data_IF_953254923049
#
_entry.id   IF_953254923049
#
_cell.length_a   1.000
_cell.length_b   1.000
_cell.length_c   1.000
_cell.angle_alpha   90.00
_cell.angle_beta   90.00
_cell.angle_gamma   90.00
#
_symmetry.space_group_name_H-M   'P 1'
#
loop_
_entity.id
_entity.type
_entity.pdbx_description
1 polymer ?
#
# COMPACT_ATOMS: atom_id res chain seq x y z
N UNK A 1 -17.81 -8.57 -38.06
CA UNK A 1 -18.06 -8.64 -36.87
C UNK A 1 -17.56 -7.64 -35.55
N UNK A 2 -18.88 -6.92 -35.29
CA UNK A 2 -18.21 -6.72 -33.97
C UNK A 2 -18.22 -6.84 -32.92
N UNK A 3 -17.55 -6.18 -32.03
CA UNK A 3 -16.47 -7.10 -30.89
C UNK A 3 -17.56 -6.22 -29.42
N UNK A 4 -17.33 -6.61 -28.30
CA UNK A 4 -17.40 -5.92 -27.24
C UNK A 4 -17.48 -5.02 -26.55
N UNK A 5 -16.01 -4.76 -27.67
CA UNK A 5 -15.42 -3.18 -27.10
C UNK A 5 -16.13 -2.16 -28.22
N UNK A 6 -16.76 -2.54 -29.24
CA UNK A 6 -17.41 -1.66 -30.13
C UNK A 6 -19.04 -1.00 -29.02
N UNK A 7 -19.21 -1.58 -28.03
CA UNK A 7 -20.51 -1.18 -27.48
C UNK A 7 -20.39 -0.50 -26.23
N UNK A 8 -18.73 -0.03 -26.35
CA UNK A 8 -18.57 1.42 -24.89
C UNK A 8 -18.67 2.47 -25.38
N UNK A 9 -19.54 3.35 -24.44
CA UNK A 9 -20.06 4.45 -24.76
C UNK A 9 -18.37 5.02 -24.36
N UNK A 10 -18.12 5.84 -25.81
CA UNK A 10 -16.87 7.12 -26.15
C UNK A 10 -17.00 8.13 -24.63
N UNK A 11 -15.69 7.98 -24.15
CA UNK A 11 -15.32 9.38 -22.97
C UNK A 11 -15.99 10.39 -22.46
N UNK A 12 -16.56 9.65 -21.76
CA UNK A 12 -17.57 11.41 -20.94
C UNK A 12 -16.85 12.16 -20.56
N UNK A 13 -17.02 13.35 -21.31
CA UNK A 13 -15.88 14.58 -20.78
C UNK A 13 -17.17 15.50 -20.16
N UNK A 14 -16.45 15.91 -18.11
CA UNK A 14 -17.38 16.52 -17.87
C UNK A 14 -17.76 17.70 -18.44
N UNK A 15 -18.86 18.69 -18.63
CA UNK A 15 -18.65 20.33 -19.05
C UNK A 15 -17.85 20.58 -18.19
N UNK A 16 -17.35 21.98 -18.72
CA UNK A 16 -16.79 22.76 -18.42
C UNK A 16 -17.42 23.78 -16.94
N UNK A 17 -16.59 24.25 -15.61
CA UNK A 17 -17.80 24.53 -15.02
C UNK A 17 -18.31 25.91 -15.86
N UNK A 18 -19.08 26.90 -15.93
CA UNK A 18 -19.64 28.17 -16.31
C UNK A 18 -18.80 29.27 -15.79
N UNK A 19 -18.26 30.23 -16.70
CA UNK A 19 -17.75 31.11 -16.47
C UNK A 19 -18.15 32.05 -15.46
N UNK A 20 -17.33 32.63 -14.18
CA UNK A 20 -17.48 33.19 -13.14
C UNK A 20 -18.29 34.78 -14.03
N UNK A 21 -19.40 35.29 -13.61
CA UNK A 21 -19.73 36.90 -14.09
C UNK A 21 -18.48 37.95 -13.75
N UNK A 22 -18.44 38.33 -14.95
CA UNK A 22 -17.41 39.77 -14.68
C UNK A 22 -17.99 40.72 -13.28
N UNK A 23 -16.54 40.19 -12.14
CA UNK A 23 -16.60 41.34 -11.23
C UNK A 23 -16.67 42.55 -11.58
N UNK A 24 -17.49 43.54 -10.79
CA UNK A 24 -17.65 44.96 -10.81
C UNK A 24 -16.49 45.20 -10.35
N UNK A 25 -15.36 46.54 -10.93
CA UNK A 25 -14.52 47.04 -10.22
C UNK A 25 -14.90 47.50 -8.94
N UNK A 26 -14.07 46.70 -8.07
CA UNK A 26 -14.60 47.74 -6.26
C UNK A 26 -13.30 49.01 -6.39
N UNK A 27 -13.57 49.99 -5.63
CA UNK A 27 -12.51 50.95 -5.69
C UNK A 27 -11.56 51.05 -4.61
N UNK A 28 -10.34 50.61 -5.56
CA UNK A 28 -8.96 50.68 -4.45
C UNK A 28 -9.02 51.59 -4.06
N UNK A 29 -8.57 51.67 -2.43
CA UNK A 29 -7.92 52.68 -1.33
C UNK A 29 -6.39 52.45 -1.26
N UNK A 30 -6.17 54.03 -1.33
CA UNK A 30 -4.58 54.37 -1.75
C UNK A 30 -3.75 53.89 -0.59
N UNK A 31 -2.95 52.97 -1.23
CA UNK A 31 -1.77 53.53 -0.30
C UNK A 31 -1.76 54.10 0.94
N UNK A 32 -1.07 53.09 1.59
CA UNK A 32 -0.30 52.89 2.95
C UNK A 32 1.08 52.04 3.15
N UNK A 33 1.94 52.54 2.60
CA UNK A 33 2.92 51.72 2.65
C UNK A 33 3.79 51.51 4.09
N UNK A 34 2.94 50.36 5.00
CA UNK A 34 3.56 49.76 6.25
C UNK A 34 4.66 48.92 6.10
N UNK A 35 5.90 49.29 6.59
CA UNK A 35 7.34 48.71 6.99
C UNK A 35 7.02 47.43 6.66
N UNK A 36 7.19 46.37 5.73
CA UNK A 36 7.39 45.17 5.95
C UNK A 36 8.05 44.79 6.86
N UNK A 37 7.87 44.27 7.89
CA UNK A 37 8.68 43.35 9.18
C UNK A 37 8.99 42.29 8.27
N UNK A 38 10.25 42.12 7.77
CA UNK A 38 11.19 40.75 7.56
C UNK A 38 10.62 40.09 8.43
N UNK A 39 9.94 38.95 8.19
CA UNK A 39 10.04 38.16 9.33
C UNK A 39 11.24 36.70 8.98
N UNK A 40 12.22 37.93 10.46
CA UNK A 40 13.48 37.07 10.82
C UNK A 40 13.41 35.55 10.17
N UNK A 41 13.71 34.88 9.54
CA UNK A 41 14.07 33.26 9.03
C UNK A 41 14.37 32.82 10.87
N UNK A 42 13.49 31.93 11.03
CA UNK A 42 13.15 31.47 12.36
C UNK A 42 13.83 30.26 11.58
N UNK A 43 14.91 29.62 12.99
CA UNK A 43 15.63 28.21 12.40
C UNK A 43 14.77 27.38 11.94
N UNK A 44 14.81 26.58 11.18
CA UNK A 44 14.00 25.64 10.68
C UNK A 44 13.38 24.26 11.57
N UNK A 45 12.43 24.05 12.83
CA UNK A 45 12.32 23.21 12.95
C UNK A 45 12.37 22.01 12.82
N UNK A 46 13.08 21.04 13.32
CA UNK A 46 13.44 19.91 13.37
C UNK A 46 12.21 19.16 12.82
N UNK A 47 12.51 18.16 11.46
CA UNK A 47 11.56 17.32 11.18
C UNK A 47 10.66 16.16 12.03
N UNK A 48 9.76 17.14 11.82
CA UNK A 48 8.58 16.27 12.59
C UNK A 48 8.07 14.63 11.89
N UNK A 49 8.64 13.73 13.00
CA UNK A 49 8.14 11.39 12.48
C UNK A 49 7.14 11.79 11.16
N UNK A 50 6.12 12.81 11.03
CA UNK A 50 5.41 12.58 9.91
C UNK A 50 5.82 13.17 8.86
N UNK A 51 6.85 14.19 8.66
CA UNK A 51 7.63 14.82 7.63
C UNK A 51 8.82 13.69 6.85
N UNK A 52 9.20 12.97 7.96
CA UNK A 52 9.67 11.60 7.74
C UNK A 52 9.49 10.80 7.14
N UNK A 53 8.15 10.25 7.48
CA UNK A 53 7.51 9.32 6.71
C UNK A 53 6.97 9.92 4.80
N UNK A 54 6.50 10.78 4.81
CA UNK A 54 6.23 11.86 3.55
C UNK A 54 7.32 12.06 2.99
N UNK A 55 8.31 12.12 3.41
CA UNK A 55 9.36 11.64 2.55
C UNK A 55 9.76 10.69 2.05
N UNK A 56 10.17 9.92 2.84
CA UNK A 56 10.06 8.28 2.46
C UNK A 56 9.04 8.08 1.23
N UNK A 57 8.00 8.14 1.71
CA UNK A 57 6.97 7.96 0.78
C UNK A 57 7.04 8.26 -0.30
N UNK A 58 7.30 9.83 -0.25
CA UNK A 58 8.02 10.61 -1.95
C UNK A 58 9.13 9.99 -2.70
N UNK A 59 9.95 10.00 -1.73
CA UNK A 59 11.29 9.05 -2.62
C UNK A 59 11.44 7.17 -2.83
N UNK A 60 10.14 6.79 -2.25
CA UNK A 60 10.20 5.45 -2.69
C UNK A 60 9.66 5.57 -3.85
N UNK A 61 8.12 6.19 -3.82
CA UNK A 61 7.34 6.01 -5.02
C UNK A 61 8.15 6.34 -6.23
N UNK A 62 9.17 7.61 -6.10
CA UNK A 62 9.44 8.30 -6.67
C UNK A 62 10.66 6.87 -7.54
N UNK A 63 11.58 6.64 -6.50
CA UNK A 63 12.89 5.83 -6.87
C UNK A 63 12.43 4.09 -7.58
N UNK A 64 11.05 3.91 -7.48
CA UNK A 64 10.67 3.04 -7.93
C UNK A 64 9.75 2.59 -8.46
N UNK A 65 9.27 3.80 -9.07
CA UNK A 65 8.41 4.41 -10.51
C UNK A 65 7.11 3.83 -10.16
N UNK A 66 6.59 3.49 -8.45
CA UNK A 66 5.15 3.11 -8.08
C UNK A 66 4.26 4.49 -7.74
N UNK A 67 3.14 4.25 -8.66
CA UNK A 67 1.99 5.24 -8.24
C UNK A 67 0.90 4.76 -6.95
N UNK A 68 0.33 4.86 -6.21
CA UNK A 68 -0.51 4.88 -5.40
C UNK A 68 -2.15 5.02 -6.18
N UNK A 69 -2.50 4.17 -6.29
CA UNK A 69 -3.95 4.03 -6.74
C UNK A 69 -5.11 4.67 -5.27
N UNK A 70 -4.95 4.06 -4.60
CA UNK A 70 -5.74 4.19 -3.19
C UNK A 70 -5.18 4.53 -1.83
N UNK A 71 -5.19 5.06 -1.22
CA UNK A 71 -4.70 5.31 0.21
C UNK A 71 -6.07 4.49 0.83
N UNK A 72 -5.24 3.11 1.69
CA UNK A 72 -6.77 2.29 2.16
C UNK A 72 -6.62 2.61 4.05
N UNK A 73 -7.81 2.95 4.23
CA UNK A 73 -8.03 3.03 5.78
C UNK A 73 -7.76 1.37 6.90
N UNK A 74 -7.74 0.38 6.34
CA UNK A 74 -7.01 -0.78 6.76
C UNK A 74 -5.71 -0.44 7.23
N UNK A 75 -5.41 -1.58 7.45
CA UNK A 75 -3.58 -2.13 7.95
C UNK A 75 -3.61 -3.19 6.70
N UNK A 76 -3.45 -2.91 5.45
CA UNK A 76 -3.45 -4.23 4.61
C UNK A 76 -3.46 -3.23 3.60
N UNK A 77 -2.35 -4.13 2.55
CA UNK A 77 -2.11 -3.58 1.20
C UNK A 77 -2.68 -4.59 -0.16
N UNK A 78 -1.65 -4.13 -1.42
CA UNK A 78 -1.97 -5.11 -2.38
C UNK A 78 -0.82 -4.22 -3.83
N UNK A 79 -0.09 -4.87 -4.42
CA UNK A 79 0.94 -4.31 -5.15
C UNK A 79 0.55 -5.34 -6.32
N UNK A 80 0.76 -4.68 -7.46
CA UNK A 80 0.50 -5.06 -9.11
C UNK A 80 0.91 -4.14 -9.72
N UNK A 81 1.23 -5.03 -11.34
CA UNK A 81 1.49 -4.09 -12.34
C UNK A 81 0.57 -4.88 -13.70
N UNK A 82 1.02 -3.50 -14.43
CA UNK A 82 0.12 -3.75 -15.14
C UNK A 82 0.96 -3.56 -16.82
N UNK A 83 1.25 -4.59 -17.95
CA UNK A 83 1.84 -4.73 -18.54
C UNK A 83 1.07 -4.57 -20.01
N UNK A 84 1.30 -2.90 -20.80
CA UNK A 84 0.27 -3.13 -22.14
C UNK A 84 0.88 -3.45 -23.07
N UNK A 85 0.31 -3.51 -24.24
CA UNK A 85 0.83 -3.86 -25.71
C UNK A 85 1.86 -3.56 -26.40
N UNK A 86 1.74 -2.33 -25.45
CA UNK A 86 3.26 -1.19 -26.16
C UNK A 86 4.45 -2.06 -25.18
N UNK A 87 4.29 -2.57 -24.49
CA UNK A 87 5.17 -2.83 -23.56
C UNK A 87 5.43 -2.19 -22.57
N UNK A 88 4.92 -1.30 -22.10
CA UNK A 88 5.25 -0.20 -21.23
C UNK A 88 4.63 -1.00 -20.05
N UNK A 89 5.14 -0.31 -18.59
CA UNK A 89 4.65 -1.03 -17.16
C UNK A 89 3.92 0.05 -16.32
N UNK A 90 2.80 -0.32 -16.41
CA UNK A 90 2.65 0.64 -15.18
C UNK A 90 2.75 -0.45 -13.41
N UNK A 91 3.45 0.18 -12.28
CA UNK A 91 3.90 -0.22 -11.43
C UNK A 91 2.40 0.35 -10.35
N UNK A 92 1.79 -0.29 -10.04
CA UNK A 92 0.49 0.62 -8.80
C UNK A 92 0.32 -0.48 -7.62
N UNK A 93 0.14 0.63 -6.21
CA UNK A 93 -0.07 -0.26 -4.77
C UNK A 93 -1.59 0.72 -4.51
N UNK A 94 -2.17 -0.67 -3.85
CA UNK A 94 -3.00 0.46 -2.40
C UNK A 94 -2.44 -0.21 -1.23
N UNK A 95 -2.04 0.92 -0.22
CA UNK A 95 -1.48 0.72 0.92
C UNK A 95 -1.98 1.60 1.87
N UNK A 96 -1.97 1.77 3.49
CA UNK A 96 -2.60 2.53 4.40
C UNK A 96 -1.75 4.01 4.33
N UNK A 97 -1.82 4.99 4.26
CA UNK A 97 -1.20 6.28 4.44
C UNK A 97 0.08 6.18 5.39
N UNK A 98 1.39 6.18 5.18
CA UNK A 98 2.50 6.15 6.40
C UNK A 98 2.21 7.56 7.41
N UNK A 99 1.77 7.21 8.68
CA UNK A 99 1.08 7.73 9.41
C UNK A 99 2.28 7.54 10.67
N UNK A 100 2.50 6.24 10.72
CA UNK A 100 3.28 5.57 12.32
C UNK A 100 4.17 4.57 11.83
N UNK A 101 4.63 3.52 12.49
CA UNK A 101 5.57 2.49 12.69
C UNK A 101 4.44 1.42 11.49
N UNK A 102 3.46 0.87 11.88
CA UNK A 102 2.84 0.22 11.75
C UNK A 102 2.06 0.00 10.11
N UNK A 103 1.85 1.55 10.33
CA UNK A 103 1.15 1.83 8.63
C UNK A 103 2.58 2.05 7.61
N UNK A 104 3.77 2.67 8.31
CA UNK A 104 5.05 2.64 7.33
C UNK A 104 5.26 1.45 6.69
N UNK A 105 5.34 0.49 7.78
CA UNK A 105 5.47 -1.36 7.80
C UNK A 105 4.76 -2.19 6.43
N UNK A 106 3.98 -1.86 6.16
CA UNK A 106 2.73 -2.25 5.06
C UNK A 106 2.87 -1.53 4.23
N UNK A 107 3.02 -0.42 3.78
CA UNK A 107 3.21 0.45 2.61
C UNK A 107 5.01 0.31 1.84
N UNK A 108 5.98 -0.26 3.07
CA UNK A 108 7.15 -0.39 2.73
C UNK A 108 6.91 -1.87 2.12
N UNK A 109 5.78 -2.87 2.42
CA UNK A 109 5.89 -4.26 1.77
C UNK A 109 5.68 -4.37 0.50
N UNK A 110 4.37 -3.36 0.50
CA UNK A 110 4.04 -3.33 -1.49
C UNK A 110 5.00 -2.75 -1.89
N UNK A 111 5.83 -1.84 -1.19
CA UNK A 111 6.77 -1.24 -2.33
C UNK A 111 7.79 -2.56 -2.66
N UNK A 112 8.28 -3.16 -1.44
CA UNK A 112 8.94 -3.97 -1.13
C UNK A 112 8.75 -4.95 -2.22
N UNK A 113 8.02 -5.56 -3.21
CA UNK A 113 7.05 -6.37 -3.98
C UNK A 113 7.27 -6.13 -4.77
N UNK A 114 7.47 -4.27 -5.43
CA UNK A 114 8.01 -4.06 -6.42
C UNK A 114 9.92 -4.11 -6.79
N UNK A 115 10.06 -3.94 -5.57
CA UNK A 115 11.53 -3.66 -5.32
C UNK A 115 12.40 -4.59 -5.27
N UNK A 116 11.97 -6.04 -5.58
CA UNK A 116 12.64 -7.00 -5.46
C UNK A 116 12.32 -8.13 -6.85
N UNK A 117 11.31 -7.39 -7.03
CA UNK A 117 10.18 -7.95 -8.07
C UNK A 117 9.19 -8.94 -8.02
N UNK A 118 8.09 -8.99 -9.00
CA UNK A 118 7.17 -9.95 -9.14
C UNK A 118 7.68 -11.57 -9.64
N UNK A 119 6.71 -12.09 -8.94
CA UNK A 119 7.00 -14.12 -9.30
C UNK A 119 9.06 -13.88 -9.55
N UNK A 120 9.61 -13.32 -8.70
CA UNK A 120 11.05 -13.29 -8.90
C UNK A 120 11.60 -14.95 -7.73
N UNK A 121 10.44 -14.88 -6.95
CA UNK A 121 10.81 -16.09 -5.70
C UNK A 121 9.65 -17.11 -5.54
N UNK A 122 9.85 -17.98 -5.86
CA UNK A 122 8.88 -19.09 -5.35
C UNK A 122 9.42 -20.16 -4.18
N UNK A 123 8.76 -20.52 -3.12
CA UNK A 123 6.95 -20.24 -3.32
C UNK A 123 6.50 -18.87 -3.31
N UNK A 124 5.53 -18.62 -3.42
CA UNK A 124 4.98 -17.10 -3.03
C UNK A 124 5.06 -16.82 -1.84
N UNK A 125 5.02 -17.75 -1.14
CA UNK A 125 5.53 -17.53 0.69
C UNK A 125 6.58 -16.80 0.87
N UNK A 126 7.44 -17.66 0.02
CA UNK A 126 9.00 -17.16 0.36
C UNK A 126 9.06 -15.90 -0.33
N UNK A 127 8.12 -15.33 -1.14
CA UNK A 127 8.62 -13.95 -1.57
C UNK A 127 7.78 -12.74 -0.73
N UNK A 128 6.70 -13.30 -0.48
CA UNK A 128 6.23 -12.67 1.39
C UNK A 128 7.43 -12.09 2.30
N UNK A 129 8.23 -13.01 2.22
CA UNK A 129 9.48 -13.08 3.32
C UNK A 129 10.56 -11.96 3.22
N UNK A 130 10.74 -12.28 1.52
CA UNK A 130 11.52 -11.13 1.12
C UNK A 130 10.94 -9.66 0.51
N UNK A 131 9.84 -9.26 0.56
CA UNK A 131 8.93 -8.29 0.69
C UNK A 131 9.25 -7.57 1.85
N UNK A 132 9.00 -8.60 3.12
CA UNK A 132 9.22 -8.19 4.49
C UNK A 132 10.42 -7.98 4.72
N UNK A 133 11.14 -8.68 4.86
CA UNK A 133 13.17 -7.94 5.17
C UNK A 133 13.15 -7.12 4.42
N UNK A 134 12.94 -6.94 3.07
CA UNK A 134 12.98 -5.62 2.67
C UNK A 134 12.73 -4.53 2.76
N UNK A 135 11.41 -4.47 3.46
CA UNK A 135 10.68 -3.32 4.72
C UNK A 135 11.30 -3.14 5.64
N UNK A 136 11.57 -3.99 6.72
CA UNK A 136 12.28 -3.99 7.33
C UNK A 136 13.54 -3.33 7.22
N UNK A 137 14.29 -3.71 6.51
CA UNK A 137 15.41 -3.13 6.13
C UNK A 137 15.73 -1.39 5.51
N UNK A 138 14.81 -1.37 4.78
CA UNK A 138 14.37 -0.06 4.89
C UNK A 138 13.46 1.03 5.97
N UNK A 139 13.03 0.33 6.71
CA UNK A 139 12.91 1.10 7.94
C UNK A 139 14.20 1.61 8.63
N UNK A 140 14.96 0.21 8.79
CA UNK A 140 16.51 0.53 9.35
C UNK A 140 17.23 1.58 8.52
N UNK A 141 16.93 1.97 7.83
CA UNK A 141 17.82 2.38 6.68
C UNK A 141 17.60 3.72 6.42
N UNK A 142 15.94 3.96 7.02
CA UNK A 142 15.43 5.46 7.03
C UNK A 142 15.70 6.09 8.07
N UNK A 143 16.18 4.96 9.39
CA UNK A 143 16.05 5.34 10.75
C UNK A 143 14.82 5.68 11.37
N UNK A 144 13.20 4.62 11.01
CA UNK A 144 12.48 4.28 11.43
C UNK A 144 12.26 3.97 12.46
N UNK A 145 11.33 3.76 13.40
CA UNK A 145 10.90 2.78 14.56
C UNK A 145 10.65 1.66 13.79
N UNK A 146 11.06 0.31 14.59
CA UNK A 146 10.23 -0.79 13.81
C UNK A 146 9.84 -1.16 15.87
N UNK A 147 8.82 -1.26 15.74
CA UNK A 147 7.73 -1.46 17.61
C UNK A 147 8.11 -3.31 17.01
N UNK A 148 8.06 -3.96 18.64
CA UNK A 148 7.27 -5.13 18.01
C UNK A 148 6.25 -5.34 18.34
N UNK A 149 5.43 -4.63 17.65
CA UNK A 149 3.65 -4.69 16.91
C UNK A 149 3.84 -5.29 15.47
N UNK A 150 5.27 -4.28 15.01
CA UNK A 150 5.37 -4.15 13.61
C UNK A 150 5.95 -6.03 13.61
N UNK A 151 7.03 -6.33 14.04
CA UNK A 151 7.71 -7.41 14.26
C UNK A 151 6.47 -8.60 13.93
N UNK A 152 5.74 -8.49 15.44
CA UNK A 152 4.10 -9.39 15.35
C UNK A 152 3.31 -9.69 13.74
N UNK A 153 3.35 -8.01 13.72
CA UNK A 153 2.19 -8.02 12.11
C UNK A 153 3.59 -8.96 11.36
N UNK A 154 4.64 -8.95 11.14
CA UNK A 154 5.27 -9.60 10.06
C UNK A 154 5.16 -11.27 10.09
N UNK A 155 5.60 -11.62 11.79
CA UNK A 155 5.71 -12.67 11.87
C UNK A 155 4.03 -13.64 11.73
N UNK A 156 2.91 -13.04 12.27
CA UNK A 156 1.31 -13.08 11.69
C UNK A 156 1.51 -13.34 9.90
N UNK A 157 1.74 -12.58 9.28
CA UNK A 157 1.49 -12.48 7.99
C UNK A 157 2.29 -13.95 7.43
N UNK A 158 3.47 -14.34 7.79
CA UNK A 158 4.51 -15.11 7.00
C UNK A 158 3.25 -16.30 7.35
N UNK A 159 3.23 -16.62 9.04
CA UNK A 159 2.24 -18.12 9.37
C UNK A 159 1.19 -18.09 8.53
N UNK A 160 0.20 -16.94 8.13
CA UNK A 160 -0.86 -17.13 7.02
C UNK A 160 -0.28 -17.05 5.82
N UNK A 161 0.51 -16.98 5.53
CA UNK A 161 1.11 -16.99 3.80
C UNK A 161 1.63 -18.35 3.59
N UNK A 162 2.36 -19.16 4.80
CA UNK A 162 2.77 -20.51 4.46
C UNK A 162 1.34 -21.33 4.59
N UNK A 163 0.85 -21.04 5.58
CA UNK A 163 -0.70 -21.58 6.62
C UNK A 163 -1.84 -21.96 4.66
N UNK A 164 -1.26 -20.66 4.19
CA UNK A 164 -2.17 -20.35 2.76
C UNK A 164 -1.72 -21.63 1.48
N UNK A 165 0.01 -20.97 1.48
CA UNK A 165 0.40 -22.25 0.45
C UNK A 165 0.46 -23.75 0.99
N UNK A 166 0.63 -24.10 1.83
CA UNK A 166 0.16 -25.54 2.58
C UNK A 166 -1.50 -25.79 1.88
N UNK A 167 -2.15 -25.15 2.14
CA UNK A 167 -3.80 -25.48 1.92
C UNK A 167 -3.92 -25.73 0.27
N UNK A 168 -2.80 -25.18 -0.33
CA UNK A 168 -2.76 -24.92 -2.30
C UNK A 168 -1.85 -25.50 -2.66
N UNK A 169 -1.60 -27.09 -1.48
CA UNK A 169 -0.52 -28.39 -2.19
C UNK A 169 0.76 -27.77 -1.98
N UNK A 170 1.60 -27.09 -1.16
CA UNK A 170 2.89 -26.72 -0.81
C UNK A 170 3.68 -28.02 -0.21
N UNK A 171 4.32 -28.84 -0.87
CA UNK A 171 4.96 -30.11 -0.47
C UNK A 171 5.80 -29.79 0.25
N UNK A 172 7.01 -29.24 0.08
CA UNK A 172 8.31 -29.03 0.68
C UNK A 172 8.37 -27.03 1.11
N UNK A 173 8.45 -26.98 2.03
CA UNK A 173 8.47 -25.59 2.21
C UNK A 173 10.15 -25.38 2.80
N UNK A 174 10.75 -24.01 2.02
CA UNK A 174 12.15 -23.71 2.14
C UNK A 174 12.60 -23.03 3.63
N UNK A 175 13.78 -23.50 3.98
CA UNK A 175 14.21 -23.68 5.01
C UNK A 175 14.38 -22.65 5.74
N UNK A 176 14.52 -21.45 4.94
CA UNK A 176 13.70 -19.70 5.76
C UNK A 176 12.73 -19.66 6.11
N UNK A 177 11.43 -20.24 5.72
CA UNK A 177 10.09 -20.37 6.38
C UNK A 177 9.69 -21.45 7.26
N UNK A 178 10.86 -21.89 7.72
CA UNK A 178 10.38 -23.26 9.02
C UNK A 178 10.31 -22.55 9.93
N UNK A 179 10.51 -21.44 10.72
CA UNK A 179 10.48 -20.59 12.19
C UNK A 179 8.79 -20.64 11.78
N UNK A 180 8.10 -20.23 10.74
CA UNK A 180 6.59 -19.69 10.69
C UNK A 180 5.96 -21.14 10.61
N UNK A 181 6.14 -22.39 9.81
CA UNK A 181 5.56 -23.54 9.66
C UNK A 181 4.21 -23.87 11.25
N UNK A 182 4.63 -23.45 12.11
CA UNK A 182 4.09 -23.72 13.06
C UNK A 182 2.17 -22.88 13.43
N UNK A 183 1.27 -23.84 12.88
CA UNK A 183 0.11 -23.56 12.79
C UNK A 183 -0.56 -22.55 14.40
N UNK A 184 -1.18 -21.33 14.09
CA UNK A 184 -2.14 -20.42 14.73
C UNK A 184 -3.05 -21.63 14.71
N UNK A 185 -3.70 -22.30 16.19
CA UNK A 185 -5.51 -22.31 15.76
C UNK A 185 -6.48 -21.99 15.72
N UNK A 186 -6.15 -20.79 15.51
CA UNK A 186 -7.04 -19.76 14.40
C UNK A 186 -7.66 -20.12 13.47
N UNK A 187 -6.61 -20.34 12.57
CA UNK A 187 -6.76 -20.13 10.86
C UNK A 187 -7.47 -21.77 10.14
N UNK A 188 -7.83 -22.87 11.63
CA UNK A 188 -8.73 -23.80 11.57
C UNK A 188 -10.07 -23.47 11.30
N UNK A 189 -10.82 -22.66 11.43
CA UNK A 189 -12.23 -22.17 11.92
C UNK A 189 -13.32 -22.01 10.70
N UNK A 190 -11.99 -21.05 9.84
CA UNK A 190 -12.66 -20.27 8.59
C UNK A 190 -13.17 -21.45 7.43
N UNK A 191 -13.45 -22.57 7.48
CA UNK A 191 -14.22 -23.47 6.86
C UNK A 191 -15.03 -24.82 7.22
N UNK A 192 -15.44 -24.86 8.54
CA UNK A 192 -16.46 -25.60 8.98
C UNK A 192 -17.91 -24.90 9.44
N UNK A 193 -18.10 -23.33 9.18
CA UNK A 193 -19.30 -22.99 9.32
C UNK A 193 -20.51 -23.10 8.41
N UNK A 194 -20.43 -24.27 7.08
CA UNK A 194 -21.31 -24.00 6.19
C UNK A 194 -21.68 -25.37 6.11
N UNK A 195 -21.69 -26.80 6.72
CA UNK A 195 -21.80 -28.18 6.81
C UNK A 195 -22.61 -28.76 8.21
N UNK A 196 -23.42 -28.14 8.91
CA UNK A 196 -24.23 -28.12 9.85
C UNK A 196 -25.51 -27.79 9.81
N UNK A 197 -26.60 -27.56 8.82
CA UNK A 197 -27.68 -27.33 8.98
C UNK A 197 -29.01 -28.47 7.93
N UNK A 198 -28.50 -29.63 8.31
CA UNK A 198 -29.35 -30.95 7.05
C UNK A 198 -29.06 -32.10 7.68
N UNK A 199 -30.31 -32.54 8.97
CA UNK A 199 -30.30 -33.30 9.30
C UNK A 199 -32.10 -33.43 9.38
N UNK A 200 -32.96 -34.44 8.83
CA UNK A 200 -34.20 -34.05 8.94
C UNK A 200 -34.50 -35.38 10.20
N UNK A 201 -35.38 -35.04 10.79
CA UNK A 201 -35.62 -35.79 12.16
C UNK A 201 -36.47 -36.88 11.49
N UNK A 202 -36.32 -37.87 11.65
CA UNK A 202 -37.53 -39.10 11.08
C UNK A 202 -37.38 -40.18 12.69
N UNK A 203 -38.00 -39.97 13.53
CA UNK A 203 -39.23 -40.83 13.90
C UNK A 203 -40.06 -40.36 14.62
#
# INVERSE_FOLDING_TARGET
>A
MLTLWDLLPKKWKPPAPPEPPPRAPHPTPATASAPVRQRSNAPHAAPTMRDRYETMTRKLLTRHGVRVRKWRTSMSGVAWQVTYADGTISRLIEAPRPKGPMSAAVFLHEIGHHAIGFNVYKPRCLEELRAWEWALAEMERQGLNITDSVRKRMDDSLRYAVAKARRRGLKRLPTDLLPYATTSPRLVNSSLAVLISSIPSAV
#
